data_IF_997912018901
#
_entry.id   IF_997912018901
#
_cell.length_a   1.000
_cell.length_b   1.000
_cell.length_c   1.000
_cell.angle_alpha   90.00
_cell.angle_beta   90.00
_cell.angle_gamma   90.00
#
_symmetry.space_group_name_H-M   'P 1'
#
loop_
_entity.id
_entity.type
_entity.pdbx_description
1 polymer ?
#
# COMPACT_ATOMS: atom_id res chain seq x y z
N UNK A 1 -7.27 26.60 -39.01
CA UNK A 1 -8.45 24.85 -38.94
C UNK A 1 -7.53 24.35 -37.30
N UNK A 2 -8.53 24.73 -36.44
CA UNK A 2 -8.09 24.62 -35.12
C UNK A 2 -8.76 23.65 -35.10
N UNK A 3 -8.24 22.20 -33.80
CA UNK A 3 -8.55 20.89 -33.78
C UNK A 3 -9.54 21.19 -32.52
N UNK A 4 -10.95 21.42 -32.08
CA UNK A 4 -11.21 20.54 -30.93
C UNK A 4 -10.60 19.98 -29.85
N UNK A 5 -10.21 20.10 -28.84
CA UNK A 5 -9.80 19.21 -27.71
C UNK A 5 -11.01 18.20 -27.60
N UNK A 6 -11.00 17.63 -27.68
CA UNK A 6 -12.28 15.84 -27.80
C UNK A 6 -12.79 16.33 -26.38
N UNK A 7 -13.39 16.42 -25.94
CA UNK A 7 -14.47 15.93 -24.76
C UNK A 7 -13.78 14.63 -24.28
N UNK A 8 -12.61 13.86 -23.81
CA UNK A 8 -12.80 13.14 -23.16
C UNK A 8 -13.10 12.85 -21.62
N UNK A 9 -14.29 12.30 -21.66
CA UNK A 9 -14.16 11.89 -19.85
C UNK A 9 -13.60 11.54 -19.46
N UNK A 10 -13.06 12.17 -18.14
CA UNK A 10 -12.54 11.55 -17.37
C UNK A 10 -12.09 10.58 -16.37
N UNK A 11 -13.50 9.59 -17.07
CA UNK A 11 -13.81 8.71 -15.87
C UNK A 11 -13.01 7.80 -16.30
N UNK A 12 -12.26 6.80 -15.30
CA UNK A 12 -11.66 5.34 -16.04
C UNK A 12 -12.89 4.83 -16.72
N UNK A 13 -12.12 3.56 -17.63
CA UNK A 13 -12.44 2.76 -18.51
C UNK A 13 -13.03 1.52 -17.30
N UNK A 14 -14.37 1.45 -17.82
CA UNK A 14 -15.17 0.76 -16.67
C UNK A 14 -15.95 1.04 -15.44
N UNK A 15 -15.71 2.23 -15.34
CA UNK A 15 -16.56 2.79 -14.57
C UNK A 15 -18.44 3.50 -15.28
N UNK A 16 -19.41 2.72 -14.38
CA UNK A 16 -20.33 3.51 -15.09
C UNK A 16 -21.03 4.32 -15.50
N UNK A 17 -21.83 4.70 -16.51
CA UNK A 17 -21.33 5.88 -16.90
C UNK A 17 -22.88 6.82 -16.30
N UNK A 18 -23.95 6.17 -15.21
CA UNK A 18 -24.96 6.77 -14.69
C UNK A 18 -24.62 6.99 -12.81
N UNK A 19 -25.21 7.29 -12.27
CA UNK A 19 -24.86 7.44 -10.73
C UNK A 19 -25.22 5.57 -10.17
N UNK A 20 -23.86 5.39 -9.00
CA UNK A 20 -23.11 4.23 -8.88
C UNK A 20 -23.61 4.56 -7.15
N UNK A 21 -23.34 3.41 -6.40
CA UNK A 21 -23.20 3.31 -5.02
C UNK A 21 -22.34 2.85 -4.49
N UNK A 22 -21.37 3.21 -3.65
CA UNK A 22 -20.23 2.32 -3.64
C UNK A 22 -20.06 1.18 -2.25
N UNK A 23 -20.39 -0.06 -2.63
CA UNK A 23 -20.71 -1.02 -1.71
C UNK A 23 -19.64 -1.20 -0.67
N UNK A 24 -18.46 -0.78 -0.96
CA UNK A 24 -17.09 -0.96 -0.02
C UNK A 24 -15.89 0.02 -0.10
N UNK A 25 -14.95 0.14 0.94
CA UNK A 25 -13.66 0.87 0.65
C UNK A 25 -12.79 0.37 1.06
N UNK A 26 -11.65 -0.08 0.11
CA UNK A 26 -10.57 -0.96 0.74
C UNK A 26 -9.42 0.23 0.29
N UNK A 27 -8.76 0.25 1.63
CA UNK A 27 -7.40 1.32 1.44
C UNK A 27 -6.10 0.58 1.05
N UNK A 28 -5.15 0.94 0.61
CA UNK A 28 -4.08 0.48 1.13
C UNK A 28 -3.54 1.55 2.37
N UNK A 29 -2.46 0.51 2.47
CA UNK A 29 -2.00 1.59 3.92
C UNK A 29 -0.30 2.99 3.72
N UNK A 30 0.37 2.32 3.44
CA UNK A 30 1.25 2.91 3.17
C UNK A 30 1.55 4.40 2.20
N UNK A 31 1.31 5.67 2.36
CA UNK A 31 1.57 6.45 1.50
C UNK A 31 -0.28 7.03 1.42
N UNK A 32 -1.63 6.15 1.52
CA UNK A 32 -2.64 6.17 1.91
C UNK A 32 -3.24 6.58 3.31
N UNK A 33 -3.20 5.71 4.06
CA UNK A 33 -3.93 5.97 5.32
C UNK A 33 -2.81 6.56 6.37
N UNK A 34 -1.40 6.30 6.80
CA UNK A 34 0.03 6.50 6.98
C UNK A 34 0.49 7.52 5.66
N UNK A 35 1.22 8.56 6.53
CA UNK A 35 2.36 9.13 5.78
C UNK A 35 3.42 8.68 5.15
N UNK A 36 3.61 8.55 4.00
CA UNK A 36 4.37 8.24 2.92
C UNK A 36 6.17 7.99 3.83
N UNK A 37 7.30 7.27 3.35
CA UNK A 37 8.47 6.88 3.66
C UNK A 37 8.55 6.54 5.15
N UNK A 38 7.69 5.60 5.82
CA UNK A 38 8.38 5.26 7.19
C UNK A 38 8.83 3.98 6.60
N UNK A 39 8.51 3.21 5.34
CA UNK A 39 9.29 2.08 5.39
C UNK A 39 10.07 2.06 3.76
N UNK A 40 11.32 1.73 4.25
CA UNK A 40 12.16 1.95 2.92
C UNK A 40 13.00 0.57 2.47
N UNK A 41 12.09 0.37 1.36
CA UNK A 41 12.35 -0.99 0.88
C UNK A 41 13.23 -1.16 -0.34
N UNK A 42 13.51 0.56 -1.01
CA UNK A 42 14.16 0.80 -1.42
C UNK A 42 15.66 0.45 -0.85
N UNK A 43 16.26 0.83 0.16
CA UNK A 43 17.61 0.90 1.05
C UNK A 43 17.68 -0.78 1.58
N UNK A 44 16.44 -1.54 1.83
CA UNK A 44 16.44 -2.99 2.38
C UNK A 44 16.81 -3.62 0.64
N UNK A 45 16.38 -3.19 -0.59
CA UNK A 45 16.26 -3.86 -1.41
C UNK A 45 17.71 -3.85 -1.64
N UNK A 46 18.70 -2.79 -1.97
CA UNK A 46 20.11 -3.03 -1.97
C UNK A 46 21.00 -3.13 -0.79
N UNK A 47 20.48 -3.10 0.52
CA UNK A 47 21.05 -4.17 1.68
C UNK A 47 21.40 -5.85 1.09
N UNK A 48 19.96 -6.02 0.64
CA UNK A 48 19.99 -7.52 0.29
C UNK A 48 21.01 -8.02 -1.38
N UNK A 49 20.99 -6.90 -1.56
CA UNK A 49 21.78 -7.30 -2.92
C UNK A 49 20.44 -7.77 -4.39
N UNK A 50 19.10 -6.87 -4.01
CA UNK A 50 18.13 -7.47 -5.38
C UNK A 50 18.07 -6.75 -6.00
N UNK A 51 18.11 -7.23 -7.31
CA UNK A 51 18.08 -6.57 -8.44
C UNK A 51 16.93 -5.36 -8.39
N UNK A 52 17.03 -4.21 -8.99
CA UNK A 52 16.03 -2.92 -9.25
C UNK A 52 15.00 -3.45 -10.03
N UNK A 53 14.91 -4.37 -11.48
CA UNK A 53 14.18 -5.09 -11.96
C UNK A 53 13.32 -5.68 -11.01
N UNK A 54 13.50 -6.79 -10.16
CA UNK A 54 13.14 -7.38 -9.36
C UNK A 54 11.89 -6.87 -7.97
N UNK A 55 10.97 -7.40 -7.66
CA UNK A 55 10.16 -6.81 -6.59
C UNK A 55 10.68 -7.46 -5.64
N UNK A 56 10.78 -6.87 -4.18
CA UNK A 56 11.69 -7.32 -3.48
C UNK A 56 11.23 -9.08 -2.70
N UNK A 57 9.78 -8.96 -2.32
CA UNK A 57 9.02 -9.70 -2.43
C UNK A 57 9.07 -11.04 -2.83
N UNK A 58 9.56 -11.06 -4.56
CA UNK A 58 9.72 -12.20 -5.15
C UNK A 58 10.82 -12.23 -5.19
N UNK A 59 12.06 -11.34 -4.65
CA UNK A 59 13.28 -11.95 -5.22
C UNK A 59 13.11 -12.98 -3.71
N UNK A 60 13.03 -12.48 -2.65
CA UNK A 60 12.85 -13.18 -1.21
C UNK A 60 12.07 -14.50 -1.78
N UNK A 61 11.34 -14.20 -2.38
CA UNK A 61 10.40 -15.76 -2.75
C UNK A 61 11.65 -16.91 -3.88
N UNK A 62 12.20 -16.09 -4.37
CA UNK A 62 13.19 -17.24 -5.31
C UNK A 62 14.12 -17.44 -4.64
N UNK A 63 14.87 -17.24 -3.88
CA UNK A 63 16.39 -17.78 -3.03
C UNK A 63 15.92 -19.34 -2.78
N UNK A 64 16.57 -19.74 -3.65
CA UNK A 64 16.64 -21.40 -3.24
C UNK A 64 17.37 -22.03 -2.20
N UNK A 65 18.15 -21.20 -1.37
CA UNK A 65 18.52 -21.75 0.32
C UNK A 65 17.28 -21.21 1.18
N UNK A 66 16.68 -22.16 1.73
CA UNK A 66 15.47 -22.05 2.31
C UNK A 66 15.56 -21.12 4.13
N UNK A 67 16.99 -21.29 4.19
CA UNK A 67 17.46 -20.92 5.52
C UNK A 67 18.15 -19.63 5.50
N UNK A 68 18.61 -19.06 4.56
CA UNK A 68 18.59 -17.94 3.47
C UNK A 68 17.40 -16.83 3.57
N UNK A 69 16.75 -17.76 2.79
CA UNK A 69 14.76 -17.73 2.51
C UNK A 69 14.33 -17.45 3.86
N UNK A 70 14.49 -17.73 4.68
CA UNK A 70 13.87 -17.59 6.48
C UNK A 70 14.32 -16.45 6.86
N UNK A 71 15.83 -16.13 6.87
CA UNK A 71 16.49 -14.95 7.73
C UNK A 71 15.92 -14.08 6.78
N UNK A 72 16.30 -13.84 5.19
CA UNK A 72 15.93 -12.36 4.87
C UNK A 72 13.94 -12.05 5.21
N UNK A 73 12.86 -13.16 4.89
CA UNK A 73 12.06 -12.95 5.40
C UNK A 73 11.78 -11.91 7.12
N UNK A 74 12.57 -12.86 7.90
CA UNK A 74 12.98 -12.02 9.42
C UNK A 74 12.74 -11.05 9.32
N UNK A 75 14.44 -10.70 8.38
CA UNK A 75 14.77 -9.25 8.52
C UNK A 75 13.75 -8.06 7.77
N UNK A 76 12.94 -8.36 6.69
CA UNK A 76 12.04 -7.76 6.47
C UNK A 76 11.22 -7.44 7.24
N UNK A 77 10.42 -8.85 8.18
CA UNK A 77 9.39 -8.27 8.90
C UNK A 77 9.92 -7.42 10.00
N UNK A 78 11.26 -7.48 10.59
CA UNK A 78 11.72 -6.37 11.54
C UNK A 78 11.93 -4.80 10.92
N UNK A 79 12.19 -4.96 9.53
CA UNK A 79 11.91 -3.45 9.17
C UNK A 79 10.50 -3.22 9.01
N UNK A 80 9.37 -3.87 8.90
CA UNK A 80 8.39 -3.24 8.16
C UNK A 80 7.87 -2.82 9.69
N UNK A 81 7.95 -3.39 10.85
CA UNK A 81 7.27 -3.64 12.48
C UNK A 81 8.08 -2.11 13.09
N UNK A 82 9.61 -2.02 12.57
CA UNK A 82 9.95 -0.81 12.98
C UNK A 82 9.36 0.56 11.85
N UNK A 83 9.18 0.33 11.01
CA UNK A 83 8.69 0.96 9.77
C UNK A 83 6.94 1.62 10.22
N UNK A 84 6.36 0.87 11.11
CA UNK A 84 5.38 0.67 11.70
C UNK A 84 4.89 1.30 13.05
N UNK A 85 6.08 1.17 13.66
CA UNK A 85 6.17 1.70 15.17
C UNK A 85 6.40 3.47 14.77
N UNK A 86 6.88 4.08 13.88
CA UNK A 86 7.46 5.20 13.31
C UNK A 86 6.26 5.92 12.82
N UNK A 87 5.10 4.83 12.00
CA UNK A 87 4.39 5.70 10.79
C UNK A 87 3.17 6.75 11.91
N UNK A 88 2.75 7.39 10.97
CA UNK A 88 1.99 8.78 11.33
C UNK A 88 0.66 8.73 10.54
N UNK A 89 -0.83 8.79 10.91
CA UNK A 89 -1.84 9.41 9.74
C UNK A 89 -1.33 10.29 8.73
N UNK A 90 -1.64 9.93 7.46
CA UNK A 90 -1.88 10.98 6.54
C UNK A 90 -3.17 11.81 6.59
N UNK A 91 -2.54 13.04 6.04
CA UNK A 91 -3.51 14.08 6.03
C UNK A 91 -4.88 13.50 5.66
N UNK A 92 -6.07 13.69 6.81
CA UNK A 92 -7.62 13.49 6.35
C UNK A 92 -7.59 12.21 6.50
N UNK A 93 -6.85 11.24 6.83
CA UNK A 93 -7.25 9.49 6.50
C UNK A 93 -7.99 9.36 8.00
N UNK A 94 -7.58 10.00 9.30
CA UNK A 94 -8.58 10.36 10.48
C UNK A 94 -9.69 9.91 10.02
N UNK A 95 -10.01 11.37 9.36
CA UNK A 95 -11.39 11.95 9.40
C UNK A 95 -12.26 11.20 8.24
N UNK A 96 -11.73 10.58 7.15
CA UNK A 96 -11.94 9.91 6.02
C UNK A 96 -12.72 8.44 6.91
N UNK A 97 -11.67 7.88 6.88
CA UNK A 97 -12.00 6.72 7.73
C UNK A 97 -13.09 6.92 8.59
N UNK A 98 -13.11 7.70 9.76
CA UNK A 98 -14.06 7.96 10.56
C UNK A 98 -15.85 7.73 9.50
N UNK A 99 -15.65 9.28 8.79
CA UNK A 99 -16.68 9.27 7.98
C UNK A 99 -17.61 8.22 7.44
N UNK A 100 -16.79 7.24 6.32
CA UNK A 100 -17.10 6.41 5.86
C UNK A 100 -18.03 5.20 6.37
N UNK A 101 -17.08 5.64 7.76
CA UNK A 101 -17.70 4.21 8.49
C UNK A 101 -19.39 4.88 9.26
N UNK A 102 -18.80 5.89 9.47
CA UNK A 102 -20.49 6.68 10.00
C UNK A 102 -21.59 6.46 9.07
N UNK A 103 -20.83 6.60 8.01
CA UNK A 103 -21.83 6.14 6.85
C UNK A 103 -22.44 4.50 6.56
N UNK A 104 -22.36 3.67 7.14
CA UNK A 104 -22.52 2.25 7.45
C UNK A 104 -21.46 1.64 6.03
N UNK A 105 -20.78 2.12 5.66
CA UNK A 105 -19.62 1.55 4.84
C UNK A 105 -18.72 0.90 5.24
N UNK A 106 -18.69 -0.66 4.65
CA UNK A 106 -17.65 -1.54 4.77
C UNK A 106 -16.33 -1.48 4.47
N UNK A 107 -15.46 -1.22 5.54
CA UNK A 107 -14.07 -0.73 5.43
C UNK A 107 -13.02 -1.49 5.58
N UNK A 108 -12.62 -1.84 4.51
CA UNK A 108 -10.94 -2.98 4.79
C UNK A 108 -9.37 -2.10 3.93
N UNK A 109 -8.48 -2.90 4.33
CA UNK A 109 -6.80 -2.77 4.28
C UNK A 109 -6.41 -3.79 3.41
N UNK A 110 -6.18 -3.34 2.03
CA UNK A 110 -5.36 -4.02 1.49
C UNK A 110 -3.92 -3.70 1.22
N UNK A 111 -3.06 -4.27 1.65
CA UNK A 111 -1.29 -3.84 1.53
C UNK A 111 -0.58 -4.92 1.60
N UNK A 112 0.36 -4.73 1.19
CA UNK A 112 1.68 -5.40 0.85
C UNK A 112 2.37 -5.36 2.29
N UNK A 113 2.05 -4.70 3.45
CA UNK A 113 2.59 -4.91 5.14
C UNK A 113 2.12 -6.19 5.57
N UNK A 114 2.92 -6.55 6.55
CA UNK A 114 2.18 -8.25 7.21
C UNK A 114 1.69 -7.98 7.66
N UNK A 115 0.23 -8.64 8.46
CA UNK A 115 -0.44 -8.12 9.55
C UNK A 115 -0.04 -7.34 10.52
N UNK A 116 1.06 -7.95 11.25
CA UNK A 116 1.60 -7.84 12.10
C UNK A 116 2.06 -6.31 12.46
N UNK A 117 2.56 -5.84 11.23
CA UNK A 117 3.00 -4.48 11.23
C UNK A 117 1.57 -3.29 11.07
N UNK A 118 0.81 -3.82 10.45
CA UNK A 118 -0.37 -3.04 9.89
C UNK A 118 -0.95 -3.10 12.07
N UNK A 119 -0.95 -4.28 12.92
CA UNK A 119 -1.83 -3.85 13.79
C UNK A 119 -0.23 -3.11 14.93
N UNK A 120 0.30 -2.88 14.63
CA UNK A 120 1.91 -1.96 15.24
C UNK A 120 1.60 -0.66 14.77
N UNK A 121 1.20 -0.54 13.90
CA UNK A 121 0.97 1.25 13.19
C UNK A 121 -0.19 1.41 14.20
N UNK A 122 0.14 3.09 14.75
CA UNK A 122 -0.60 3.84 15.58
C UNK A 122 -1.09 3.67 16.76
#
# INVERSE_FOLDING_TARGET
MTEAAGDRDPRPAGFPAGPFRVAAVLFDFDGTLTSPGALDLPGFAQEIGCPTTTPVLEYIQGVEDLEQRVMLVRRLEALELAAAAASRPNAGAEEVVLGLREMGLPLAILSRNGTRAILRAL
#
